data_IF_765258307389
#
_entry.id   IF_765258307389
#
_cell.length_a   1.000
_cell.length_b   1.000
_cell.length_c   1.000
_cell.angle_alpha   90.00
_cell.angle_beta   90.00
_cell.angle_gamma   90.00
#
_symmetry.space_group_name_H-M   'P 1'
#
loop_
_entity.id
_entity.type
_entity.pdbx_description
1 polymer ?
#
# COMPACT_ATOMS: atom_id res chain seq x y z
N UNK A 1 20.46 34.97 16.40
CA UNK A 1 19.49 33.69 15.79
C UNK A 1 20.42 32.27 14.89
N UNK A 2 20.65 31.22 15.45
CA UNK A 2 21.09 30.53 14.80
C UNK A 2 20.44 29.81 13.70
N UNK A 3 20.95 29.24 12.49
CA UNK A 3 20.59 28.86 11.05
C UNK A 3 20.74 27.22 11.27
N UNK A 4 19.59 26.43 12.16
CA UNK A 4 19.81 24.87 11.68
C UNK A 4 19.37 24.45 10.12
N UNK A 5 20.28 24.40 9.59
CA UNK A 5 20.58 23.79 8.50
C UNK A 5 20.10 22.40 8.64
N UNK A 6 18.96 21.58 8.26
CA UNK A 6 17.96 20.64 8.50
C UNK A 6 17.89 20.67 6.95
N UNK A 7 19.24 19.79 6.39
CA UNK A 7 18.47 18.60 5.34
C UNK A 7 17.32 19.10 4.35
N UNK A 8 17.45 19.78 3.15
CA UNK A 8 16.65 19.27 1.81
C UNK A 8 15.64 18.73 2.39
N UNK A 9 14.75 19.61 2.27
CA UNK A 9 12.95 18.72 2.10
C UNK A 9 12.60 18.58 0.68
N UNK A 10 13.21 17.86 0.09
CA UNK A 10 12.29 16.80 -0.94
C UNK A 10 11.23 16.93 -0.62
N UNK A 11 10.16 17.80 -1.08
CA UNK A 11 8.77 17.49 -1.23
C UNK A 11 8.58 16.30 -2.54
N UNK A 12 8.84 14.66 -2.17
CA UNK A 12 8.04 13.75 -2.91
C UNK A 12 7.33 13.90 -2.41
N UNK A 13 5.95 14.07 -2.90
CA UNK A 13 4.64 13.28 -3.17
C UNK A 13 5.12 11.84 -3.34
N UNK A 14 5.70 10.69 -2.74
CA UNK A 14 5.93 9.71 -2.37
C UNK A 14 4.99 9.13 -1.83
N UNK A 15 3.83 7.68 -2.94
CA UNK A 15 3.89 6.41 -1.90
C UNK A 15 4.97 5.81 -1.34
N UNK A 16 4.94 5.58 -0.18
CA UNK A 16 6.25 5.03 0.74
C UNK A 16 6.41 3.48 -0.11
N UNK A 17 7.33 3.67 -0.95
CA UNK A 17 7.68 2.09 -1.09
C UNK A 17 9.33 2.03 0.02
N UNK A 18 8.70 1.32 1.35
CA UNK A 18 9.77 0.62 2.41
C UNK A 18 10.89 -0.38 1.36
N UNK A 19 11.56 -0.02 1.08
CA UNK A 19 12.66 -0.60 1.08
C UNK A 19 13.82 -1.42 2.03
N UNK A 20 13.37 -1.88 2.38
CA UNK A 20 14.02 -2.30 3.81
C UNK A 20 16.12 -2.78 3.36
N UNK A 21 17.00 -1.66 3.80
CA UNK A 21 18.14 -2.18 4.03
C UNK A 21 18.69 -2.73 4.87
N UNK A 22 19.50 -3.83 4.40
CA UNK A 22 20.33 -4.72 5.77
C UNK A 22 21.34 -3.68 6.18
N UNK A 23 21.52 -3.44 7.58
CA UNK A 23 22.33 -2.94 7.84
C UNK A 23 23.98 -3.77 8.26
N UNK A 24 25.11 -3.39 7.04
CA UNK A 24 26.38 -3.89 7.72
C UNK A 24 26.63 -4.31 9.05
N UNK A 25 27.12 -5.84 9.71
CA UNK A 25 27.90 -5.70 10.36
C UNK A 25 29.14 -6.15 10.07
N UNK A 26 30.45 -5.37 10.41
CA UNK A 26 31.59 -5.87 10.12
C UNK A 26 32.22 -7.28 11.18
N UNK A 27 32.15 -7.95 10.55
CA UNK A 27 33.35 -8.64 10.90
C UNK A 27 33.68 -10.19 9.97
N UNK A 28 35.35 -10.69 9.52
CA UNK A 28 35.70 -11.99 8.86
C UNK A 28 35.30 -11.63 7.22
N UNK A 29 36.65 -11.72 6.55
CA UNK A 29 37.69 -11.87 5.48
C UNK A 29 37.17 -12.52 4.52
N UNK A 30 36.81 -12.36 3.48
CA UNK A 30 37.33 -13.28 2.22
C UNK A 30 37.13 -12.42 1.24
N UNK A 31 38.04 -12.13 -0.18
CA UNK A 31 38.19 -11.66 -0.99
C UNK A 31 37.64 -12.26 -2.14
N UNK A 32 36.69 -12.05 -2.86
CA UNK A 32 36.61 -12.29 -4.74
C UNK A 32 36.19 -11.08 -4.65
N UNK A 33 37.10 -10.33 -6.10
CA UNK A 33 36.82 -9.55 -7.20
C UNK A 33 35.53 -9.06 -7.42
N UNK A 34 35.34 -7.43 -7.73
CA UNK A 34 34.79 -6.58 -8.41
C UNK A 34 33.99 -6.67 -9.50
N UNK A 35 32.95 -6.59 -10.38
CA UNK A 35 32.61 -6.19 -11.27
C UNK A 35 32.25 -4.90 -11.65
N UNK A 36 32.49 -3.81 -11.98
CA UNK A 36 32.55 -2.85 -12.43
C UNK A 36 30.96 -2.82 -13.67
N UNK A 37 30.15 -1.85 -13.21
CA UNK A 37 29.04 -1.12 -14.28
C UNK A 37 29.89 0.24 -14.38
N UNK A 38 29.86 0.99 -15.82
CA UNK A 38 30.07 1.95 -16.14
C UNK A 38 29.32 3.34 -15.53
N UNK A 39 29.56 4.73 -15.51
CA UNK A 39 28.81 5.23 -14.46
C UNK A 39 28.27 5.87 -15.41
N UNK A 40 26.96 6.05 -15.33
CA UNK A 40 25.44 6.96 -15.17
C UNK A 40 26.03 8.26 -14.46
N UNK A 41 25.93 9.41 -15.40
CA UNK A 41 26.31 10.51 -14.61
C UNK A 41 24.74 10.94 -14.39
N UNK A 42 24.58 11.24 -12.49
CA UNK A 42 23.71 11.48 -11.92
C UNK A 42 23.66 13.24 -11.84
N UNK A 43 22.57 13.72 -12.56
CA UNK A 43 22.63 15.37 -12.50
C UNK A 43 21.56 15.04 -11.04
N UNK A 44 22.37 16.09 -10.52
CA UNK A 44 21.02 16.04 -8.81
C UNK A 44 20.70 17.49 -8.94
N UNK A 45 19.70 17.47 -8.84
CA UNK A 45 19.24 18.53 -9.22
C UNK A 45 18.29 18.95 -7.45
N UNK A 46 18.99 19.96 -6.69
CA UNK A 46 18.14 19.93 -5.34
C UNK A 46 16.94 20.87 -5.56
N UNK A 47 16.15 20.11 -4.49
CA UNK A 47 14.62 20.56 -3.93
C UNK A 47 14.71 21.68 -3.39
N UNK A 48 13.55 22.50 -3.18
CA UNK A 48 13.24 23.69 -2.37
C UNK A 48 14.16 23.78 -1.03
N UNK A 49 14.45 24.94 -0.70
CA UNK A 49 15.07 24.39 0.76
C UNK A 49 13.84 25.34 1.49
N UNK A 50 13.85 24.98 2.74
CA UNK A 50 12.60 25.44 4.23
C UNK A 50 13.39 25.66 4.94
N UNK A 51 13.66 26.99 5.86
CA UNK A 51 14.03 27.68 6.65
C UNK A 51 13.25 27.12 8.15
N UNK A 52 13.80 27.05 9.05
CA UNK A 52 13.76 27.09 10.24
C UNK A 52 14.30 28.01 11.67
N UNK A 53 13.64 28.98 11.91
CA UNK A 53 13.66 29.85 12.75
C UNK A 53 13.65 29.63 14.50
N UNK A 54 15.54 29.81 14.96
CA UNK A 54 14.74 29.91 16.04
C UNK A 54 15.66 30.97 17.08
N UNK A 55 15.50 31.06 17.88
CA UNK A 55 15.87 32.32 19.04
C UNK A 55 16.04 31.78 20.32
N UNK A 56 16.98 31.79 20.82
CA UNK A 56 17.40 31.42 22.35
C UNK A 56 17.06 29.90 22.52
N UNK A 57 16.84 29.31 21.67
CA UNK A 57 16.17 27.68 21.90
C UNK A 57 14.83 27.56 21.79
N UNK A 58 14.45 28.65 21.12
CA UNK A 58 12.96 28.61 20.78
C UNK A 58 12.50 28.49 19.47
N UNK A 59 11.63 27.86 18.70
CA UNK A 59 11.19 27.75 17.36
C UNK A 59 10.49 29.44 17.29
N UNK A 60 11.02 30.65 16.23
CA UNK A 60 9.97 31.87 16.23
C UNK A 60 9.32 31.43 14.48
N UNK A 61 8.77 32.15 14.48
CA UNK A 61 7.66 32.26 13.12
C UNK A 61 8.88 32.92 11.87
N UNK A 62 8.40 32.64 10.45
CA UNK A 62 9.31 34.00 9.92
C UNK A 62 9.06 35.08 10.11
N UNK A 63 7.36 35.61 10.21
CA UNK A 63 7.28 36.83 10.40
C UNK A 63 7.87 37.53 11.19
N UNK A 64 8.15 37.16 12.83
CA UNK A 64 8.70 37.57 13.54
C UNK A 64 10.26 37.50 13.72
N UNK A 65 10.94 36.72 13.00
CA UNK A 65 12.11 36.16 12.33
C UNK A 65 12.18 37.78 11.51
N UNK A 66 11.78 37.70 10.69
CA UNK A 66 12.15 38.80 9.16
C UNK A 66 11.90 40.20 9.94
N UNK A 67 10.81 40.43 10.30
CA UNK A 67 10.42 41.52 11.21
C UNK A 67 11.57 42.25 12.14
N UNK A 68 12.49 41.63 13.31
CA UNK A 68 12.88 41.58 13.85
C UNK A 68 14.52 41.76 13.46
N UNK A 69 14.65 41.16 12.31
CA UNK A 69 15.59 41.84 11.54
C UNK A 69 15.90 42.58 10.79
N UNK A 70 14.93 43.20 10.52
CA UNK A 70 14.52 44.33 9.30
C UNK A 70 14.51 45.84 10.60
N UNK A 71 14.20 45.21 11.76
CA UNK A 71 13.92 46.57 12.92
C UNK A 71 15.30 46.92 13.97
N UNK A 72 16.54 45.61 13.76
CA UNK A 72 17.71 45.91 14.03
C UNK A 72 17.50 44.83 15.28
N UNK A 73 16.75 44.73 16.00
CA UNK A 73 16.37 44.00 17.32
C UNK A 73 17.03 42.58 17.10
N UNK A 74 17.23 41.74 15.80
CA UNK A 74 17.70 40.19 15.86
C UNK A 74 18.69 40.39 15.12
N UNK A 75 19.60 39.58 14.90
CA UNK A 75 20.92 39.20 13.74
C UNK A 75 21.16 37.74 13.58
N UNK A 76 21.31 37.31 12.44
CA UNK A 76 22.45 35.97 12.27
C UNK A 76 23.04 35.73 12.71
N UNK A 77 23.10 34.25 13.61
CA UNK A 77 24.80 34.19 14.05
C UNK A 77 25.68 33.82 13.03
N UNK A 78 25.16 32.96 11.77
CA UNK A 78 25.95 33.37 10.45
C UNK A 78 25.73 33.87 9.54
N UNK A 79 26.17 35.12 9.03
CA UNK A 79 25.72 36.24 8.20
C UNK A 79 25.97 35.64 6.92
N UNK A 80 26.76 34.29 6.52
CA UNK A 80 27.07 34.06 5.06
C UNK A 80 25.61 32.89 4.67
N UNK A 81 24.47 32.58 5.83
CA UNK A 81 23.24 31.52 5.47
C UNK A 81 22.17 32.68 4.68
N UNK A 82 22.11 33.63 4.98
CA UNK A 82 20.99 34.81 4.86
C UNK A 82 20.40 34.55 3.45
N UNK A 83 21.23 34.16 2.43
CA UNK A 83 20.24 34.55 1.11
C UNK A 83 19.32 34.09 0.77
N UNK A 84 18.27 34.64 0.95
CA UNK A 84 16.68 34.50 0.63
C UNK A 84 16.15 33.56 1.43
N UNK A 85 16.14 34.09 2.86
CA UNK A 85 15.58 33.35 3.85
C UNK A 85 14.35 34.50 3.96
N UNK A 86 14.10 35.53 3.75
CA UNK A 86 13.02 36.37 4.42
C UNK A 86 12.22 36.49 2.62
N UNK A 87 12.75 35.84 1.71
CA UNK A 87 11.99 36.51 0.66
C UNK A 87 10.49 35.89 0.57
N UNK A 88 9.25 36.73 -0.05
CA UNK A 88 8.12 36.01 -0.23
C UNK A 88 7.85 35.01 -0.93
N UNK A 89 7.51 33.61 -0.47
CA UNK A 89 7.19 33.03 -1.33
C UNK A 89 6.29 32.94 -1.82
N UNK A 90 5.85 32.14 -3.22
CA UNK A 90 4.91 32.43 -4.01
C UNK A 90 3.52 31.50 -3.04
N UNK A 91 2.29 32.49 -2.90
CA UNK A 91 0.73 31.88 -2.51
C UNK A 91 0.49 30.56 -3.14
N UNK A 92 0.19 29.82 -2.42
CA UNK A 92 -0.41 28.52 -2.21
C UNK A 92 -1.98 28.61 -1.94
N UNK A 93 -2.76 29.09 -2.88
CA UNK A 93 -4.32 28.72 -2.96
C UNK A 93 -4.64 27.28 -2.49
N UNK A 94 -5.39 26.33 -1.26
CA UNK A 94 -5.59 25.41 -1.19
C UNK A 94 -6.19 24.88 -2.32
N UNK A 95 -5.86 23.63 -3.02
CA UNK A 95 -6.75 23.08 -4.27
C UNK A 95 -7.78 22.37 -3.49
N UNK A 96 -8.84 22.61 -4.24
CA UNK A 96 -10.34 21.44 -4.15
C UNK A 96 -9.70 19.81 -4.83
N UNK A 97 -9.69 18.74 -4.11
CA UNK A 97 -9.24 17.47 -4.46
C UNK A 97 -9.99 17.46 -5.53
N UNK A 98 -8.93 16.71 -6.16
CA UNK A 98 -8.92 16.21 -7.35
C UNK A 98 -8.25 16.57 -8.97
N UNK A 99 -7.49 17.74 -9.12
CA UNK A 99 -6.65 17.98 -10.58
C UNK A 99 -5.34 17.92 -10.52
N UNK A 100 -4.43 17.64 -11.14
CA UNK A 100 -3.25 17.54 -11.16
C UNK A 100 -2.49 18.27 -12.67
N UNK A 101 -1.92 19.00 -12.43
CA UNK A 101 -1.03 20.40 -13.45
C UNK A 101 0.68 19.62 -13.96
N UNK A 102 0.26 19.55 -15.20
CA UNK A 102 1.56 18.75 -16.20
C UNK A 102 2.56 19.89 -16.35
N UNK A 103 4.11 19.78 -15.93
CA UNK A 103 5.30 20.62 -16.82
C UNK A 103 5.77 19.81 -17.97
N UNK A 104 5.58 20.60 -19.41
CA UNK A 104 5.70 20.54 -20.41
C UNK A 104 7.41 19.72 -20.59
N UNK A 105 7.15 18.48 -21.03
CA UNK A 105 8.49 17.99 -21.65
C UNK A 105 8.99 17.98 -22.91
N UNK A 106 10.41 18.52 -23.25
CA UNK A 106 11.55 18.88 -24.17
C UNK A 106 11.85 17.36 -25.40
N UNK A 107 10.93 17.38 -26.07
CA UNK A 107 11.34 16.35 -27.13
C UNK A 107 12.47 15.99 -27.96
N UNK A 108 13.49 14.99 -28.09
CA UNK A 108 14.27 14.18 -28.70
C UNK A 108 14.02 12.80 -29.06
N UNK A 109 14.86 12.58 -30.19
CA UNK A 109 14.46 11.46 -31.16
C UNK A 109 14.84 10.37 -30.92
N UNK A 110 14.07 9.39 -31.24
CA UNK A 110 14.61 7.67 -31.11
C UNK A 110 15.46 7.41 -32.78
N UNK A 111 16.27 6.28 -32.17
CA UNK A 111 17.09 5.62 -33.54
C UNK A 111 16.47 4.27 -34.13
N UNK A 112 15.86 4.27 -35.17
CA UNK A 112 15.34 3.13 -35.75
C UNK A 112 16.54 2.08 -36.09
N UNK A 113 16.59 0.76 -36.18
CA UNK A 113 17.14 0.02 -37.07
C UNK A 113 16.11 -1.41 -37.01
N UNK A 114 16.43 -1.55 -38.05
CA UNK A 114 15.29 -2.99 -38.86
C UNK A 114 16.81 -4.00 -39.03
N UNK A 115 15.77 -5.44 -38.89
CA UNK A 115 16.26 -6.13 -39.97
C UNK A 115 15.66 -7.48 -40.03
N UNK A 116 15.38 -7.91 -40.77
CA UNK A 116 14.39 -9.09 -41.25
C UNK A 116 14.50 -10.44 -40.55
N UNK A 117 13.68 -11.92 -40.25
CA UNK A 117 14.17 -12.92 -39.78
C UNK A 117 14.93 -14.21 -40.58
N UNK A 118 15.39 -14.84 -40.00
CA UNK A 118 15.38 -16.11 -41.06
C UNK A 118 14.58 -17.31 -40.83
N UNK A 119 14.86 -18.25 -42.21
CA UNK A 119 13.99 -18.60 -42.86
C UNK A 119 13.73 -20.08 -42.12
N UNK A 120 12.74 -20.57 -41.57
CA UNK A 120 12.35 -22.28 -41.57
C UNK A 120 13.19 -23.03 -42.29
N UNK A 121 14.14 -24.12 -41.36
CA UNK A 121 14.59 -25.64 -41.66
C UNK A 121 13.57 -26.47 -40.93
N UNK A 122 13.04 -27.12 -41.57
CA UNK A 122 11.91 -28.31 -41.14
C UNK A 122 12.66 -29.78 -40.91
N UNK A 123 12.91 -29.94 -39.62
CA UNK A 123 13.02 -31.14 -38.77
C UNK A 123 12.03 -32.22 -38.65
N UNK A 124 11.40 -33.21 -39.77
CA UNK A 124 11.02 -34.45 -38.89
C UNK A 124 10.98 -35.17 -38.44
N UNK A 125 10.70 -34.97 -37.14
CA UNK A 125 11.26 -35.69 -35.61
C UNK A 125 9.70 -36.78 -35.41
N UNK A 126 9.54 -37.61 -35.35
CA UNK A 126 8.33 -39.15 -35.28
C UNK A 126 8.94 -38.78 -33.59
N UNK A 127 7.50 -38.51 -32.98
CA UNK A 127 7.75 -38.57 -31.63
C UNK A 127 6.42 -39.67 -31.13
N UNK A 128 6.58 -40.36 -30.34
CA UNK A 128 6.06 -41.52 -30.06
C UNK A 128 4.74 -40.89 -28.81
N UNK A 129 3.73 -41.17 -29.01
CA UNK A 129 2.23 -41.39 -27.95
C UNK A 129 2.42 -40.67 -27.25
N UNK A 130 2.28 -40.17 -25.97
CA UNK A 130 2.24 -39.61 -24.93
C UNK A 130 1.21 -39.44 -24.20
N UNK A 131 0.71 -40.84 -23.15
CA UNK A 131 -0.41 -41.05 -22.54
C UNK A 131 -0.30 -39.76 -21.65
N UNK A 132 -1.66 -39.30 -21.16
CA UNK A 132 -2.24 -38.00 -20.18
C UNK A 132 -1.78 -38.31 -19.18
N UNK A 133 -1.19 -37.49 -18.33
CA UNK A 133 -1.20 -37.54 -16.81
C UNK A 133 -2.72 -37.25 -16.27
N UNK A 134 -2.69 -38.22 -14.93
CA UNK A 134 -3.91 -37.22 -13.99
C UNK A 134 -4.55 -36.11 -13.49
N UNK A 135 -5.57 -35.62 -13.19
CA UNK A 135 -6.45 -34.35 -13.41
C UNK A 135 -5.54 -33.51 -12.38
N UNK A 136 -5.04 -32.54 -12.86
CA UNK A 136 -4.56 -31.28 -12.55
C UNK A 136 -4.76 -30.97 -10.78
N UNK A 137 -3.86 -30.84 -10.05
CA UNK A 137 -4.46 -30.53 -8.22
C UNK A 137 -5.40 -29.66 -8.03
N UNK A 138 -6.57 -29.71 -7.84
CA UNK A 138 -7.78 -28.63 -7.01
C UNK A 138 -6.64 -27.59 -6.36
N UNK A 139 -6.59 -26.26 -6.79
CA UNK A 139 -6.26 -25.04 -6.05
C UNK A 139 -7.22 -25.39 -5.01
N UNK A 140 -5.99 -25.06 -3.38
CA UNK A 140 -6.68 -24.96 -2.38
C UNK A 140 -7.89 -23.92 -2.04
N UNK A 141 -8.89 -24.59 -1.69
CA UNK A 141 -10.11 -23.90 -1.12
C UNK A 141 -10.09 -22.44 -1.03
N UNK A 142 -10.56 -21.44 -1.24
CA UNK A 142 -9.78 -19.79 -0.45
C UNK A 142 -10.06 -19.97 1.38
N UNK A 143 -9.85 -19.22 2.23
CA UNK A 143 -10.05 -19.40 3.54
C UNK A 143 -10.96 -19.07 3.69
N UNK A 144 -12.18 -19.61 3.92
CA UNK A 144 -13.70 -19.42 4.29
C UNK A 144 -13.55 -18.44 5.66
N UNK A 145 -14.27 -17.34 5.71
CA UNK A 145 -14.61 -17.10 6.94
C UNK A 145 -13.95 -17.19 8.14
N UNK A 146 -12.87 -17.15 8.74
CA UNK A 146 -13.03 -17.54 10.07
C UNK A 146 -14.03 -17.86 10.69
N UNK A 147 -14.35 -18.90 11.63
CA UNK A 147 -15.17 -19.07 12.03
C UNK A 147 -16.21 -18.27 13.15
N UNK A 148 -17.50 -17.98 13.78
CA UNK A 148 -17.87 -17.04 15.08
C UNK A 148 -17.13 -15.38 13.97
N UNK A 149 -17.27 -14.85 13.16
CA UNK A 149 -17.18 -13.62 12.99
C UNK A 149 -18.63 -12.88 13.78
N UNK A 150 -19.23 -13.38 13.82
CA UNK A 150 -20.34 -12.89 14.80
C UNK A 150 -20.48 -13.10 16.36
N UNK A 151 -19.19 -13.69 16.58
CA UNK A 151 -18.94 -14.07 18.50
C UNK A 151 -18.40 -12.68 18.46
N UNK A 152 -18.53 -12.36 20.00
CA UNK A 152 -17.62 -11.35 20.65
C UNK A 152 -15.82 -12.17 21.22
N UNK A 153 -15.10 -11.34 20.78
CA UNK A 153 -14.31 -11.17 21.65
C UNK A 153 -13.96 -11.76 22.86
N UNK A 154 -13.28 -13.04 23.35
CA UNK A 154 -12.85 -13.15 24.79
C UNK A 154 -11.37 -12.22 25.42
N UNK A 155 -11.86 -11.00 25.46
CA UNK A 155 -11.00 -10.00 25.74
C UNK A 155 -9.99 -10.22 26.83
N UNK A 156 -8.82 -10.86 26.68
CA UNK A 156 -7.65 -10.97 27.69
C UNK A 156 -7.82 -12.64 28.39
N UNK A 157 -8.24 -13.59 27.27
CA UNK A 157 -8.71 -14.66 27.90
C UNK A 157 -7.67 -15.52 26.92
N UNK A 158 -7.34 -15.09 25.47
CA UNK A 158 -6.85 -16.21 24.45
C UNK A 158 -5.16 -15.86 24.84
N UNK A 159 -4.65 -16.70 24.79
CA UNK A 159 -3.27 -16.75 24.78
C UNK A 159 -2.59 -16.21 23.92
N UNK A 160 -1.24 -15.00 23.26
CA UNK A 160 -0.54 -14.58 22.82
C UNK A 160 -0.20 -15.33 21.65
N UNK A 161 0.23 -16.77 21.62
CA UNK A 161 0.29 -17.85 20.87
C UNK A 161 -0.56 -18.71 20.02
N UNK A 162 -2.20 -18.11 20.28
CA UNK A 162 -3.16 -19.03 19.99
C UNK A 162 -3.83 -17.68 19.19
N UNK A 163 -3.34 -18.22 17.51
CA UNK A 163 -4.67 -17.35 16.65
C UNK A 163 -6.04 -17.34 17.07
N UNK A 164 -6.51 -16.03 17.09
CA UNK A 164 -7.90 -16.22 17.36
C UNK A 164 -8.85 -16.97 15.73
N UNK A 165 -9.03 -17.63 15.30
CA UNK A 165 -9.35 -18.06 14.30
C UNK A 165 -11.11 -18.46 14.45
N UNK A 166 -11.68 -18.69 15.48
CA UNK A 166 -12.95 -19.15 16.24
C UNK A 166 -13.64 -17.71 16.54
N UNK A 167 -12.96 -16.84 16.17
CA UNK A 167 -13.81 -15.54 16.16
C UNK A 167 -13.57 -14.98 14.92
N UNK A 168 -13.84 -15.15 13.97
CA UNK A 168 -13.70 -14.23 12.79
C UNK A 168 -12.35 -14.39 11.75
N UNK A 169 -10.99 -14.11 12.83
CA UNK A 169 -9.88 -13.90 11.61
C UNK A 169 -9.63 -15.30 11.29
N UNK A 170 -9.11 -14.85 9.79
CA UNK A 170 -8.42 -15.45 8.71
C UNK A 170 -6.84 -15.83 8.88
N UNK A 171 -6.49 -17.36 9.10
CA UNK A 171 -5.43 -17.31 9.28
C UNK A 171 -4.21 -17.26 8.19
N UNK A 172 -3.50 -16.24 7.99
CA UNK A 172 -2.55 -16.58 7.10
C UNK A 172 -1.21 -17.22 7.13
N UNK A 173 -0.73 -18.39 7.59
CA UNK A 173 -0.17 -19.04 7.68
C UNK A 173 1.39 -19.40 6.81
N UNK A 174 1.35 -18.92 5.85
CA UNK A 174 2.16 -18.70 4.72
C UNK A 174 3.16 -17.59 4.71
N UNK A 175 2.72 -16.41 5.51
CA UNK A 175 3.27 -15.60 6.32
C UNK A 175 4.54 -15.77 6.75
N UNK A 176 4.51 -17.07 7.90
CA UNK A 176 5.39 -17.25 8.92
C UNK A 176 5.34 -16.41 9.90
N UNK A 177 4.09 -15.73 10.33
CA UNK A 177 3.71 -15.11 11.73
C UNK A 177 2.99 -15.57 12.24
N UNK A 178 2.35 -17.00 12.28
CA UNK A 178 2.00 -17.69 13.23
C UNK A 178 -0.02 -17.42 13.04
N UNK A 179 0.30 -17.05 11.63
CA UNK A 179 -1.19 -16.60 10.76
C UNK A 179 -1.93 -15.38 11.13
N UNK A 180 -1.40 -14.38 11.79
CA UNK A 180 -1.49 -12.78 11.76
C UNK A 180 -0.84 -12.25 10.42
N UNK A 181 -1.77 -11.45 10.39
CA UNK A 181 -1.51 -10.85 9.13
C UNK A 181 -0.10 -9.46 9.09
N UNK A 182 0.25 -9.07 9.97
CA UNK A 182 1.34 -8.13 10.54
C UNK A 182 1.90 -8.10 11.80
N UNK A 183 3.16 -8.05 12.02
CA UNK A 183 3.31 -7.54 13.92
C UNK A 183 3.99 -6.78 13.75
N UNK A 184 3.59 -5.69 14.64
CA UNK A 184 4.27 -4.61 14.83
C UNK A 184 4.82 -4.62 16.61
N UNK A 185 6.11 -4.40 16.37
CA UNK A 185 6.72 -4.26 17.79
C UNK A 185 7.18 -2.85 18.08
N UNK A 186 6.49 -2.57 19.10
CA UNK A 186 6.07 -0.92 19.28
C UNK A 186 6.33 -0.32 20.39
N UNK A 187 7.50 0.80 20.71
CA UNK A 187 7.63 1.63 21.42
C UNK A 187 7.26 2.64 21.65
N UNK A 188 6.48 3.18 22.93
CA UNK A 188 5.68 4.44 23.11
C UNK A 188 6.20 5.30 23.89
N UNK A 189 6.19 6.64 23.30
CA UNK A 189 6.56 7.55 24.41
C UNK A 189 5.26 8.30 24.55
N UNK A 190 5.34 9.20 25.68
CA UNK A 190 4.19 9.84 25.72
C UNK A 190 2.66 9.33 25.31
N UNK A 191 1.88 9.95 24.26
CA UNK A 191 1.12 9.91 23.72
C UNK A 191 1.24 9.32 22.35
N UNK A 192 2.41 9.00 21.84
CA UNK A 192 2.60 8.48 20.70
C UNK A 192 3.38 7.44 20.58
N UNK A 193 3.68 6.20 19.58
CA UNK A 193 4.61 5.48 18.76
C UNK A 193 5.57 6.15 18.27
N UNK A 194 6.72 5.99 18.90
CA UNK A 194 7.96 6.67 18.42
C UNK A 194 8.78 5.49 17.32
N UNK A 195 8.59 4.06 17.52
CA UNK A 195 9.52 3.44 17.10
C UNK A 195 8.66 2.23 16.47
N UNK A 196 8.64 2.08 15.44
CA UNK A 196 7.65 0.63 15.04
C UNK A 196 9.08 -0.48 14.22
N UNK A 197 9.26 -1.66 14.82
CA UNK A 197 9.53 -3.02 14.22
C UNK A 197 8.75 -3.67 13.84
N UNK A 198 9.15 -4.00 12.60
CA UNK A 198 7.90 -4.86 11.50
C UNK A 198 8.29 -6.06 11.81
N UNK A 199 7.53 -7.10 12.12
CA UNK A 199 7.81 -8.36 12.63
C UNK A 199 8.20 -9.16 11.14
N UNK A 200 8.64 -10.32 10.66
CA UNK A 200 9.33 -11.24 10.13
C UNK A 200 8.95 -12.37 10.37
N UNK A 201 9.43 -13.17 9.02
CA UNK A 201 9.34 -14.90 9.25
C UNK A 201 9.92 -15.25 10.19
N UNK A 202 8.82 -16.12 11.16
CA UNK A 202 9.58 -16.58 12.57
C UNK A 202 9.74 -15.91 13.80
N UNK A 203 9.19 -14.62 13.55
CA UNK A 203 8.41 -13.65 14.71
C UNK A 203 7.10 -14.16 15.08
N UNK A 204 6.38 -13.84 16.63
CA UNK A 204 5.87 -14.29 16.96
C UNK A 204 5.16 -13.11 17.38
N UNK A 205 3.81 -12.74 17.82
CA UNK A 205 2.96 -12.37 19.01
C UNK A 205 3.16 -12.54 20.29
N UNK A 206 4.01 -11.40 21.02
CA UNK A 206 4.42 -11.66 22.28
C UNK A 206 4.29 -10.35 22.61
N UNK A 207 4.67 -10.43 24.01
CA UNK A 207 4.48 -9.31 25.07
C UNK A 207 4.78 -7.91 24.72
N UNK A 208 3.82 -6.76 24.43
CA UNK A 208 4.10 -5.59 23.86
C UNK A 208 3.68 -5.24 22.47
N UNK A 209 3.68 -6.29 21.73
CA UNK A 209 3.03 -6.35 20.44
C UNK A 209 1.78 -6.33 19.80
N UNK A 210 1.47 -5.62 18.85
CA UNK A 210 0.52 -5.29 18.24
C UNK A 210 0.44 -6.35 17.51
N UNK A 211 -0.40 -6.97 16.99
CA UNK A 211 -0.83 -8.39 16.04
C UNK A 211 -2.00 -8.24 15.38
N UNK A 212 -1.54 -8.07 13.91
CA UNK A 212 -2.48 -7.51 13.35
C UNK A 212 -3.11 -8.94 12.52
N UNK A 213 -4.45 -8.96 12.42
CA UNK A 213 -4.68 -9.98 11.70
C UNK A 213 -5.96 -9.61 10.13
N UNK A 214 -6.51 -10.34 9.43
CA UNK A 214 -7.03 -10.43 8.42
C UNK A 214 -8.74 -11.09 8.56
N UNK A 215 -9.68 -10.54 7.80
CA UNK A 215 -10.79 -11.00 7.73
C UNK A 215 -11.65 -11.25 6.72
N UNK A 216 -12.28 -12.08 6.68
CA UNK A 216 -12.96 -12.40 5.10
C UNK A 216 -13.51 -11.76 4.20
N UNK A 217 -13.90 -12.09 2.98
CA UNK A 217 -14.11 -11.21 2.30
C UNK A 217 -15.38 -10.27 2.64
N UNK A 218 -15.50 -9.49 2.37
CA UNK A 218 -16.54 -8.24 2.82
C UNK A 218 -16.86 -8.03 4.11
N UNK A 219 -15.60 -8.12 5.07
CA UNK A 219 -15.40 -8.14 6.20
C UNK A 219 -14.09 -7.20 6.92
N UNK A 220 -13.76 -6.34 7.22
CA UNK A 220 -12.62 -5.65 7.42
C UNK A 220 -12.17 -6.02 9.99
N UNK A 221 -10.81 -5.95 9.95
CA UNK A 221 -10.35 -5.84 10.84
C UNK A 221 -11.19 -4.73 11.95
N UNK A 222 -11.61 -4.47 13.25
CA UNK A 222 -12.32 -3.55 13.96
C UNK A 222 -11.30 -2.98 14.72
N UNK A 223 -9.86 -3.59 15.12
CA UNK A 223 -9.10 -3.35 16.08
C UNK A 223 -7.68 -2.73 15.88
N UNK A 224 -7.47 -1.82 16.50
CA UNK A 224 -6.64 -1.12 16.52
C UNK A 224 -6.42 0.33 17.21
N UNK A 225 -5.22 0.60 17.81
CA UNK A 225 -5.14 1.61 19.16
C UNK A 225 -5.60 2.61 19.24
N UNK A 226 -6.07 4.15 19.91
CA UNK A 226 -5.84 5.57 19.75
C UNK A 226 -4.50 5.87 19.47
N UNK A 227 -3.48 5.15 20.12
CA UNK A 227 -1.95 5.73 20.09
C UNK A 227 -1.55 5.19 18.71
N UNK A 228 -1.56 5.97 17.57
CA UNK A 228 -0.51 5.92 16.58
C UNK A 228 0.86 6.25 16.26
N UNK A 229 1.72 6.14 15.48
CA UNK A 229 2.63 6.37 14.79
C UNK A 229 3.08 7.91 14.84
N UNK A 230 4.23 8.68 15.44
CA UNK A 230 4.56 10.22 15.35
C UNK A 230 4.46 10.71 14.07
N UNK A 231 5.25 9.63 13.11
CA UNK A 231 5.12 10.39 11.90
C UNK A 231 4.40 10.19 11.08
N UNK A 232 3.24 9.13 11.07
CA UNK A 232 2.13 8.97 10.12
C UNK A 232 1.84 7.41 10.58
N UNK A 233 2.83 6.67 10.92
CA UNK A 233 2.65 5.34 10.59
C UNK A 233 1.47 4.93 11.54
N UNK A 234 0.48 4.24 10.63
CA UNK A 234 -0.48 3.15 11.79
C UNK A 234 -0.20 2.20 12.50
N UNK A 235 -0.76 1.95 13.01
CA UNK A 235 -0.65 0.56 14.71
C UNK A 235 -1.95 0.36 14.34
N UNK A 236 -2.01 -1.43 13.83
CA UNK A 236 -2.73 -1.80 14.39
C UNK A 236 -2.99 -3.53 14.67
N UNK A 237 -4.44 -3.81 14.91
CA UNK A 237 -4.36 -5.65 15.66
C UNK A 237 -4.74 -5.09 16.87
N UNK A 238 -4.66 -6.79 17.36
CA UNK A 238 -5.20 -6.90 18.97
C UNK A 238 -3.59 -6.95 19.59
N UNK A 239 -4.00 -6.30 21.17
CA UNK A 239 -2.70 -6.01 21.93
C UNK A 239 -2.19 -7.60 22.46
N UNK A 240 -0.49 -7.93 22.72
CA UNK A 240 -0.58 -8.52 23.66
C UNK A 240 0.21 -8.04 24.90
N UNK A 241 -0.28 -8.56 25.92
CA UNK A 241 -0.22 -7.85 27.15
C UNK A 241 -0.02 -9.25 28.21
N UNK A 242 0.89 -9.42 29.08
CA UNK A 242 0.37 -10.01 30.33
C UNK A 242 0.59 -11.83 29.48
N UNK A 243 0.86 -12.20 28.25
CA UNK A 243 0.94 -12.98 27.86
C UNK A 243 -0.55 -13.51 27.01
N UNK A 244 -1.51 -12.21 27.00
CA UNK A 244 -3.19 -12.36 26.41
C UNK A 244 -3.13 -11.62 26.11
N UNK A 245 -4.00 -11.91 24.49
CA UNK A 245 -4.80 -10.92 23.84
C UNK A 245 -5.72 -9.94 24.07
N UNK A 246 -5.45 -8.69 23.62
CA UNK A 246 -6.86 -7.57 24.70
C UNK A 246 -7.18 -6.96 23.05
N UNK A 247 -8.12 -6.82 22.91
CA UNK A 247 -9.65 -5.31 22.25
C UNK A 247 -8.49 -4.26 22.38
N UNK A 248 -7.84 -3.52 21.33
CA UNK A 248 -7.55 -1.85 21.37
C UNK A 248 -8.75 -0.98 20.64
N UNK A 249 -9.48 -1.21 20.14
CA UNK A 249 -10.71 -0.63 20.39
C UNK A 249 -12.34 -1.08 20.28
N UNK A 250 -11.94 -1.22 21.87
CA UNK A 250 -13.46 -1.99 22.25
C UNK A 250 -14.91 -1.11 22.07
N UNK A 251 -14.64 0.29 21.84
CA UNK A 251 -15.76 0.88 21.14
C UNK A 251 -16.28 1.23 20.31
N UNK A 252 -14.99 0.40 19.33
CA UNK A 252 -15.75 0.55 17.76
C UNK A 252 -16.56 -0.64 17.54
N UNK A 253 -16.03 -1.90 18.15
CA UNK A 253 -16.51 -3.30 18.34
C UNK A 253 -15.80 -4.09 19.52
N UNK A 254 -17.11 -5.25 19.88
CA UNK A 254 -16.28 -6.39 20.60
C UNK A 254 -15.92 -7.39 19.93
N UNK A 255 -16.12 -7.46 18.33
CA UNK A 255 -15.73 -8.51 17.58
C UNK A 255 -14.37 -8.28 16.75
N UNK A 256 -13.97 -9.28 16.48
CA UNK A 256 -12.54 -8.78 15.35
C UNK A 256 -12.57 -8.35 14.30
N UNK A 257 -14.00 -8.80 13.56
CA UNK A 257 -14.15 -8.92 12.05
C UNK A 257 -15.55 -7.74 12.35
N UNK A 258 -15.24 -6.73 11.26
CA UNK A 258 -16.73 -5.91 11.20
C UNK A 258 -16.99 -5.64 9.38
N UNK A 259 -18.40 -6.23 9.14
CA UNK A 259 -18.83 -5.59 7.85
C UNK A 259 -18.10 -4.63 7.27
N UNK A 260 -18.01 -4.41 5.81
CA UNK A 260 -17.62 -3.22 5.45
C UNK A 260 -19.12 -2.91 5.19
N UNK A 261 -19.41 -1.66 4.14
CA UNK A 261 -20.57 -0.87 3.24
C UNK A 261 -21.31 -1.86 2.51
N UNK A 262 -20.76 -2.92 1.86
CA UNK A 262 -21.05 -3.59 0.84
C UNK A 262 -21.05 -3.12 -0.51
N UNK A 263 -21.73 -4.10 -1.29
CA UNK A 263 -22.06 -3.20 -2.96
C UNK A 263 -20.83 -2.90 -3.38
N UNK A 264 -19.94 -3.92 -3.17
CA UNK A 264 -18.51 -3.96 -4.39
C UNK A 264 -17.97 -5.10 -4.68
N UNK A 265 -18.12 -5.88 -5.92
CA UNK A 265 -17.21 -6.93 -6.12
C UNK A 265 -16.33 -7.48 -7.10
N UNK A 266 -15.66 -8.19 -6.94
CA UNK A 266 -14.50 -8.55 -8.11
C UNK A 266 -15.55 -9.94 -8.82
N UNK A 267 -15.53 -10.22 -10.08
CA UNK A 267 -15.83 -11.17 -11.17
C UNK A 267 -14.40 -11.34 -12.08
N UNK A 268 -13.80 -12.65 -11.56
CA UNK A 268 -13.06 -13.13 -12.72
C UNK A 268 -14.15 -13.90 -13.86
N UNK A 269 -13.83 -13.35 -15.13
CA UNK A 269 -14.05 -14.24 -16.08
C UNK A 269 -13.08 -14.89 -17.23
N UNK A 270 -12.18 -15.15 -16.78
CA UNK A 270 -10.98 -15.59 -16.77
C UNK A 270 -10.94 -17.32 -16.13
N UNK A 271 -9.89 -18.37 -17.01
CA UNK A 271 -10.24 -19.32 -16.33
C UNK A 271 -9.29 -19.60 -14.89
N UNK A 272 -8.03 -18.84 -14.81
CA UNK A 272 -7.23 -18.37 -13.75
C UNK A 272 -7.25 -17.84 -12.70
N UNK A 273 -6.81 -18.15 -11.35
CA UNK A 273 -7.13 -17.75 -9.85
C UNK A 273 -6.60 -16.21 -10.51
N UNK A 274 -7.09 -14.74 -9.73
CA UNK A 274 -6.45 -14.07 -9.28
C UNK A 274 -5.90 -13.40 -8.38
N UNK A 275 -4.76 -13.35 -7.26
CA UNK A 275 -5.00 -12.50 -6.04
C UNK A 275 -4.88 -11.08 -6.19
N UNK A 276 -5.92 -11.03 -5.19
CA UNK A 276 -6.64 -9.25 -4.70
C UNK A 276 -6.25 -9.11 -3.33
N UNK A 277 -4.61 -8.42 -2.70
CA UNK A 277 -4.22 -8.43 -2.06
C UNK A 277 -4.43 -6.88 -1.10
N UNK A 278 -5.33 -6.71 -0.11
CA UNK A 278 -5.82 -5.76 0.41
C UNK A 278 -4.50 -5.31 1.57
N UNK A 279 -4.36 -3.61 1.48
CA UNK A 279 -3.07 -3.37 2.48
C UNK A 279 -3.85 -3.54 3.92
N UNK A 280 -3.35 -4.47 4.81
CA UNK A 280 -2.95 -4.57 6.31
C UNK A 280 -3.01 -2.73 7.00
N UNK A 281 -4.18 -2.50 6.76
CA UNK A 281 -4.27 -1.34 7.31
C UNK A 281 -6.11 -0.59 8.25
N UNK A 282 -5.52 0.00 8.93
CA UNK A 282 -4.47 0.12 9.74
C UNK A 282 -3.62 -0.90 10.60
N UNK A 283 -1.96 -0.72 10.52
CA UNK A 283 -1.24 -1.96 11.09
C UNK A 283 -0.09 -1.88 10.19
N UNK A 284 0.46 -3.24 9.76
CA UNK A 284 1.72 -3.10 9.07
C UNK A 284 1.66 -2.56 7.60
N UNK A 285 0.94 -1.81 7.52
CA UNK A 285 0.58 -1.25 5.60
C UNK A 285 1.17 -2.06 4.46
N UNK A 286 1.50 -3.44 4.67
CA UNK A 286 1.67 -4.47 3.95
C UNK A 286 0.38 -5.12 3.28
N UNK A 287 0.59 -5.78 2.04
CA UNK A 287 -1.03 -5.76 1.49
C UNK A 287 -1.06 -7.55 1.24
N UNK A 288 -1.29 -7.78 2.73
CA UNK A 288 -1.25 -9.07 2.85
C UNK A 288 -2.59 -9.90 3.29
N UNK A 289 -3.85 -8.63 3.72
CA UNK A 289 -4.82 -9.10 4.00
C UNK A 289 -5.54 -9.97 2.01
N UNK A 290 -5.80 -11.51 1.91
CA UNK A 290 -6.17 -11.39 1.07
C UNK A 290 -7.71 -11.83 0.39
N UNK A 291 -7.63 -11.83 -0.95
CA UNK A 291 -8.95 -12.11 -1.88
C UNK A 291 -8.14 -13.02 -3.05
N UNK A 292 -8.73 -14.39 -3.02
CA UNK A 292 -8.84 -14.98 -4.06
C UNK A 292 -10.14 -15.08 -4.92
N UNK A 293 -9.80 -14.33 -5.73
CA UNK A 293 -10.92 -14.78 -7.31
C UNK A 293 -10.79 -15.65 -8.07
N UNK A 294 -11.42 -16.98 -8.02
CA UNK A 294 -11.23 -17.84 -8.60
C UNK A 294 -11.41 -17.72 -10.27
N UNK A 295 -11.10 -18.57 -11.12
CA UNK A 295 -11.60 -18.51 -12.31
C UNK A 295 -12.89 -18.78 -12.70
N UNK A 296 -13.99 -17.82 -13.25
CA UNK A 296 -15.47 -17.58 -13.69
C UNK A 296 -16.33 -17.59 -12.22
N UNK A 297 -15.59 -17.01 -11.13
CA UNK A 297 -16.17 -16.87 -9.91
C UNK A 297 -16.54 -15.10 -9.56
N UNK A 298 -17.19 -14.98 -8.67
CA UNK A 298 -17.30 -13.63 -8.05
C UNK A 298 -17.68 -13.53 -6.68
N UNK A 299 -16.91 -12.56 -5.84
CA UNK A 299 -16.50 -12.43 -4.72
C UNK A 299 -16.49 -11.21 -4.18
N UNK A 300 -17.41 -11.20 -2.92
CA UNK A 300 -17.29 -9.70 -2.12
C UNK A 300 -16.09 -9.28 -1.60
N UNK A 301 -15.80 -8.30 -2.27
CA UNK A 301 -14.75 -7.04 -1.95
C UNK A 301 -15.39 -5.79 -0.54
N UNK A 302 -14.64 -5.87 0.07
CA UNK A 302 -14.51 -5.18 1.77
C UNK A 302 -14.44 -3.60 1.24
N UNK A 303 -14.97 -3.10 1.53
CA UNK A 303 -15.37 -1.54 1.00
C UNK A 303 -15.45 -0.70 2.37
N UNK A 304 -14.75 -0.06 2.79
CA UNK A 304 -14.63 0.87 3.90
C UNK A 304 -15.57 1.66 4.25
N UNK A 305 -16.28 2.62 5.22
CA UNK A 305 -16.79 3.87 5.06
C UNK A 305 -15.85 4.67 5.73
N UNK A 306 -15.47 5.88 5.11
CA UNK A 306 -14.37 7.11 5.44
C UNK A 306 -15.07 7.69 6.56
N UNK A 307 -16.25 8.38 6.74
CA UNK A 307 -16.87 8.31 8.13
C UNK A 307 -17.06 7.69 9.23
N UNK A 308 -16.74 6.42 8.73
CA UNK A 308 -17.35 5.28 10.21
C UNK A 308 -16.50 4.36 10.57
N UNK A 309 -15.23 4.28 10.06
CA UNK A 309 -13.83 3.34 10.29
C UNK A 309 -12.43 3.84 10.80
N UNK A 310 -11.64 3.73 10.11
CA UNK A 310 -10.13 4.22 10.86
C UNK A 310 -9.97 5.82 10.00
N UNK A 311 -9.72 6.92 11.18
CA UNK A 311 -9.37 8.24 10.49
C UNK A 311 -7.79 7.97 11.20
N UNK A 312 -6.86 8.67 9.22
CA UNK A 312 -5.74 8.38 9.30
C UNK A 312 -5.55 10.29 9.48
N UNK A 313 -4.72 10.63 10.66
CA UNK A 313 -4.06 12.19 10.98
C UNK A 313 -5.60 13.24 10.97
N UNK A 314 -6.98 12.82 11.39
CA UNK A 314 -8.40 13.40 10.94
C UNK A 314 -8.68 13.45 9.38
N UNK A 315 -8.28 12.21 8.64
CA UNK A 315 -8.00 12.20 7.40
C UNK A 315 -9.28 11.01 7.13
N UNK A 316 -10.38 10.82 6.74
CA UNK A 316 -11.20 9.72 6.06
C UNK A 316 -9.98 8.76 5.35
N UNK A 317 -9.97 7.25 5.52
CA UNK A 317 -9.60 6.28 4.83
C UNK A 317 -10.24 5.75 3.68
N UNK A 318 -9.58 5.14 2.72
CA UNK A 318 -10.42 3.71 1.57
C UNK A 318 -9.22 2.11 1.90
N UNK A 319 -9.91 1.94 1.10
CA UNK A 319 -9.15 0.90 1.28
C UNK A 319 -8.30 0.63 -0.11
N UNK A 320 -7.16 0.55 -0.86
CA UNK A 320 -6.40 -0.25 -1.62
C UNK A 320 -6.13 -1.31 -1.57
N UNK A 321 -6.49 -2.02 -2.93
CA UNK A 321 -5.79 -3.54 -3.38
C UNK A 321 -4.96 -3.44 -4.45
N UNK A 322 -4.26 -4.52 -4.06
CA UNK A 322 -2.88 -4.84 -5.32
C UNK A 322 -3.71 -6.28 -6.01
N UNK A 323 -3.83 -5.85 -7.35
CA UNK A 323 -4.04 -7.05 -8.64
C UNK A 323 -2.77 -7.87 -8.82
N UNK A 324 -2.72 -8.95 -8.50
CA UNK A 324 -1.85 -9.96 -8.83
C UNK A 324 -1.52 -10.28 -10.18
N UNK A 325 -0.66 -10.35 -11.02
CA UNK A 325 -0.94 -11.40 -12.76
C UNK A 325 -1.77 -12.41 -12.66
N UNK A 326 -2.73 -12.66 -13.43
CA UNK A 326 -3.28 -13.98 -13.70
C UNK A 326 -2.53 -15.27 -12.93
N UNK A 327 -3.15 -16.52 -12.39
CA UNK A 327 -2.50 -17.46 -12.03
C UNK A 327 -1.56 -17.58 -10.80
N UNK A 328 -1.51 -15.96 -10.26
CA UNK A 328 -0.54 -15.93 -8.82
C UNK A 328 -1.86 -15.82 -8.02
N UNK A 329 -1.25 -17.11 -6.92
CA UNK A 329 -1.97 -17.45 -6.06
C UNK A 329 -2.12 -16.67 -4.56
N UNK A 330 -2.69 -16.18 -3.48
CA UNK A 330 -2.85 -15.67 -2.54
C UNK A 330 -1.74 -16.17 -1.34
N UNK A 331 -1.33 -17.02 -2.02
CA UNK A 331 0.15 -17.70 -0.95
C UNK A 331 1.26 -17.11 -1.19
N UNK A 332 1.08 -16.94 -2.72
CA UNK A 332 2.00 -16.12 -3.62
C UNK A 332 2.28 -14.57 -3.62
N UNK A 333 0.98 -14.16 -3.52
CA UNK A 333 0.89 -12.60 -4.25
C UNK A 333 0.10 -11.74 -2.78
N UNK A 334 0.27 -12.19 -2.22
CA UNK A 334 -0.33 -11.78 -0.37
C UNK A 334 0.46 -11.75 0.86
N UNK A 335 1.44 -10.95 0.41
CA UNK A 335 3.36 -10.90 0.80
C UNK A 335 3.96 -9.65 0.23
N UNK A 336 4.85 -9.43 0.93
CA UNK A 336 5.71 -8.81 0.23
C UNK A 336 6.43 -9.45 -1.09
N UNK A 337 6.71 -8.86 -1.79
CA UNK A 337 7.58 -8.87 -2.85
C UNK A 337 9.17 -8.57 -3.23
N UNK A 338 10.34 -9.31 -3.30
CA UNK A 338 11.34 -9.22 -3.81
C UNK A 338 11.88 -8.33 -4.88
N UNK A 339 10.94 -8.07 -5.78
CA UNK A 339 10.86 -7.07 -6.63
C UNK A 339 11.48 -8.10 -7.83
N UNK A 340 11.63 -9.25 -7.92
CA UNK A 340 12.17 -10.40 -8.92
C UNK A 340 10.93 -10.56 -9.73
N UNK A 341 9.61 -10.42 -9.47
CA UNK A 341 8.27 -10.59 -9.66
C UNK A 341 7.33 -9.14 -9.78
N UNK A 342 6.10 -9.11 -10.82
CA UNK A 342 5.42 -8.27 -10.04
C UNK A 342 4.04 -8.44 -9.78
N UNK A 343 4.48 -9.34 -8.15
CA UNK A 343 3.78 -9.61 -6.92
C UNK A 343 3.51 -8.69 -6.22
N UNK A 344 2.46 -8.95 -5.18
CA UNK A 344 2.57 -8.21 -3.99
C UNK A 344 2.90 -6.78 -4.22
N UNK A 345 3.28 -6.44 -2.72
CA UNK A 345 3.71 -4.31 -3.56
C UNK A 345 4.50 -4.17 -4.25
N UNK A 346 4.87 -5.04 -5.47
CA UNK A 346 5.40 -5.02 -6.92
C UNK A 346 4.05 -5.03 -7.76
N UNK A 347 2.79 -5.92 -7.69
CA UNK A 347 1.71 -5.81 -8.01
C UNK A 347 1.21 -4.88 -9.34
N UNK A 348 1.06 -4.84 -10.67
CA UNK A 348 1.03 -3.97 -11.89
C UNK A 348 -0.07 -3.17 -11.44
N UNK A 349 -1.41 -3.18 -10.96
CA UNK A 349 -2.60 -2.40 -10.77
C UNK A 349 -2.91 -1.93 -9.19
N UNK A 350 -3.14 -1.24 -8.96
CA UNK A 350 -4.37 -0.93 -7.63
C UNK A 350 -5.52 -0.56 -7.77
N UNK A 351 -6.56 -1.27 -6.97
CA UNK A 351 -8.02 -0.84 -6.92
C UNK A 351 -8.09 -0.32 -5.48
N UNK A 352 -8.90 1.20 -5.96
CA UNK A 352 -9.32 2.09 -4.67
C UNK A 352 -10.26 1.81 -4.66
N UNK A 353 -10.85 1.77 -3.28
CA UNK A 353 -12.06 1.53 -2.93
C UNK A 353 -13.08 1.95 -1.74
N UNK A 354 -13.64 2.47 -1.92
CA UNK A 354 -14.00 3.64 -0.49
C UNK A 354 -15.31 4.45 -0.62
N UNK A 355 -16.06 4.23 0.51
CA UNK A 355 -17.30 5.50 0.97
C UNK A 355 -17.03 6.46 1.68
N UNK A 356 -17.56 7.63 0.82
CA UNK A 356 -17.34 8.82 1.57
C UNK A 356 -18.86 9.72 0.98
N UNK A 357 -18.96 10.37 1.89
CA UNK A 357 -20.68 11.44 2.11
C UNK A 357 -21.78 10.21 1.32
N UNK A 358 -21.75 8.92 1.31
CA UNK A 358 -22.84 8.12 0.70
C UNK A 358 -22.75 7.74 -0.80
N UNK A 359 -21.33 7.93 -1.13
CA UNK A 359 -20.89 7.77 -2.85
C UNK A 359 -19.81 7.22 -2.74
N UNK A 360 -20.28 5.79 -2.90
CA UNK A 360 -18.81 4.57 -3.15
C UNK A 360 -17.77 5.35 -4.37
N UNK A 361 -16.55 5.26 -4.22
CA UNK A 361 -15.78 5.73 -4.95
C UNK A 361 -14.35 3.86 -5.52
N UNK A 362 -15.06 4.21 -6.76
CA UNK A 362 -14.03 2.83 -7.49
C UNK A 362 -13.08 3.73 -8.31
N UNK A 363 -11.79 2.80 -8.30
CA UNK A 363 -10.47 3.49 -8.79
C UNK A 363 -9.95 2.03 -9.56
N UNK A 364 -9.71 2.26 -11.08
CA UNK A 364 -8.06 1.64 -11.19
C UNK A 364 -6.69 2.68 -11.58
N UNK A 365 -5.43 1.96 -10.96
CA UNK A 365 -4.32 3.09 -11.15
C UNK A 365 -3.40 1.90 -11.17
N UNK A 366 -2.05 2.87 -12.25
CA UNK A 366 -1.19 1.74 -11.79
C UNK A 366 -0.63 2.10 -10.79
N UNK A 367 0.49 0.88 -10.08
CA UNK A 367 0.93 0.66 -8.50
C UNK A 367 2.84 1.79 -9.03
N UNK A 368 2.63 2.82 -9.75
CA UNK A 368 3.18 4.28 -9.71
C UNK A 368 3.67 4.91 -7.81
N UNK A 369 5.07 5.14 -7.90
CA UNK A 369 6.23 5.09 -8.84
C UNK A 369 6.80 3.44 -8.74
N UNK A 370 6.17 2.78 -7.69
CA UNK A 370 6.82 1.06 -7.51
C UNK A 370 7.17 0.17 -8.57
N UNK A 371 6.49 0.28 -9.81
CA UNK A 371 6.26 -0.44 -10.78
C UNK A 371 5.41 -0.10 -12.11
N UNK A 372 6.07 0.01 -13.11
CA UNK A 372 5.92 0.20 -14.55
C UNK A 372 5.52 -1.51 -15.38
N UNK A 373 5.23 -2.53 -14.32
CA UNK A 373 5.00 -3.70 -15.22
C UNK A 373 3.25 -3.17 -15.05
N UNK A 374 2.65 -4.23 -16.27
CA UNK A 374 1.39 -4.50 -16.98
C UNK A 374 0.47 -5.70 -16.34
N UNK A 375 -0.72 -5.95 -16.15
CA UNK A 375 -1.18 -7.23 -16.83
C UNK A 375 -1.71 -7.15 -17.95
N UNK A 376 -1.81 -8.74 -18.07
CA UNK A 376 -1.86 -9.26 -19.19
C UNK A 376 -3.39 -9.59 -19.25
N UNK A 377 -4.29 -8.60 -18.82
CA UNK A 377 -5.47 -8.94 -18.69
C UNK A 377 -6.38 -7.41 -18.31
N UNK A 378 -7.51 -7.45 -18.89
CA UNK A 378 -8.48 -6.06 -18.93
C UNK A 378 -9.16 -6.20 -17.33
N UNK A 379 -9.03 -5.04 -16.77
CA UNK A 379 -10.04 -4.85 -15.77
C UNK A 379 -11.32 -3.64 -16.02
N UNK A 380 -12.33 -3.77 -15.66
CA UNK A 380 -13.54 -2.93 -15.81
C UNK A 380 -14.48 -2.45 -15.20
N UNK A 381 -15.00 -2.02 -14.92
CA UNK A 381 -15.93 -1.19 -13.42
C UNK A 381 -16.77 -1.63 -14.78
N UNK A 382 -17.94 -2.45 -13.76
CA UNK A 382 -19.43 -2.13 -14.05
C UNK A 382 -20.48 -1.98 -12.94
N UNK A 383 -21.64 -1.59 -13.10
CA UNK A 383 -22.69 -0.95 -12.47
C UNK A 383 -23.60 -0.37 -12.95
N UNK A 384 -25.10 -0.50 -12.28
CA UNK A 384 -25.93 0.39 -12.61
C UNK A 384 -26.41 1.58 -12.51
N UNK A 385 -25.57 2.36 -11.69
CA UNK A 385 -25.78 3.82 -11.38
C UNK A 385 -24.00 4.14 -11.10
N UNK A 386 -23.08 4.34 -12.03
CA UNK A 386 -21.88 4.59 -11.96
C UNK A 386 -21.59 6.35 -13.22
N UNK A 387 -21.07 7.32 -12.00
CA UNK A 387 -20.69 8.14 -12.53
C UNK A 387 -20.00 8.74 -13.98
N UNK A 388 -19.74 7.40 -14.55
CA UNK A 388 -18.60 7.77 -15.31
C UNK A 388 -18.39 6.17 -16.30
N UNK A 389 -17.93 6.19 -16.63
CA UNK A 389 -16.56 4.60 -17.01
C UNK A 389 -15.27 4.66 -16.68
N UNK A 390 -14.50 3.42 -16.38
CA UNK A 390 -12.96 3.33 -15.81
C UNK A 390 -12.94 1.75 -16.01
N UNK A 391 -11.97 1.88 -16.78
CA UNK A 391 -11.42 0.61 -17.38
C UNK A 391 -9.77 0.49 -17.74
N UNK A 392 -9.42 -0.62 -17.51
CA UNK A 392 -7.81 -0.88 -17.65
C UNK A 392 -7.58 -1.73 -18.88
N UNK A 393 -7.01 -1.50 -20.32
CA UNK A 393 -6.66 -2.93 -21.12
C UNK A 393 -5.58 -2.49 -21.91
N UNK A 394 -4.52 -3.63 -21.89
CA UNK A 394 -3.29 -3.06 -22.74
C UNK A 394 -1.93 -2.31 -22.23
N UNK A 395 -2.45 -2.33 -21.31
CA UNK A 395 -1.14 -1.67 -19.94
C UNK A 395 -2.13 0.47 -20.04
N UNK A 396 -3.01 0.72 -20.60
CA UNK A 396 -3.59 2.11 -20.38
C UNK A 396 -5.25 2.06 -19.79
N UNK A 397 -5.40 3.00 -19.34
CA UNK A 397 -6.66 3.18 -18.49
C UNK A 397 -7.34 3.97 -19.48
N UNK A 398 -9.05 3.72 -18.92
CA UNK A 398 -9.97 4.67 -20.26
C UNK A 398 -11.35 5.33 -19.05
N UNK A 399 -11.41 6.28 -19.38
CA UNK A 399 -12.57 7.01 -18.55
C UNK A 399 -13.45 7.54 -19.70
N UNK A 400 -14.23 8.42 -19.46
CA UNK A 400 -15.45 8.94 -20.34
C UNK A 400 -14.68 10.12 -21.03
N UNK A 401 -13.50 10.52 -20.85
CA UNK A 401 -12.59 11.85 -21.43
C UNK A 401 -11.25 10.96 -22.76
N UNK A 402 -11.33 9.85 -22.61
CA UNK A 402 -10.23 9.35 -23.02
C UNK A 402 -9.28 7.76 -22.44
N UNK A 403 -7.97 8.08 -22.79
CA UNK A 403 -6.80 6.86 -22.37
C UNK A 403 -5.90 7.60 -21.74
N UNK A 404 -5.50 7.28 -20.47
CA UNK A 404 -4.49 7.61 -19.87
C UNK A 404 -3.18 6.45 -19.31
N UNK A 405 -2.38 6.84 -18.84
CA UNK A 405 -1.59 6.09 -18.04
C UNK A 405 -1.82 6.03 -16.84
N UNK A 406 -2.39 6.28 -16.17
CA UNK A 406 -2.33 6.21 -14.71
C UNK A 406 -3.21 6.00 -14.01
N UNK A 407 -4.73 6.07 -14.54
CA UNK A 407 -5.60 5.06 -13.92
C UNK A 407 -6.84 6.26 -14.09
N UNK A 408 -8.05 5.67 -13.51
CA UNK A 408 -9.34 6.05 -13.39
C UNK A 408 -10.10 6.02 -12.20
N UNK A 409 -11.23 6.91 -11.81
CA UNK A 409 -12.26 6.92 -11.04
C UNK A 409 -14.09 6.94 -11.47
N UNK A 410 -14.54 6.40 -10.53
CA UNK A 410 -16.01 5.82 -10.88
C UNK A 410 -16.46 6.55 -9.70
N UNK A 411 -17.47 7.38 -9.15
CA UNK A 411 -18.56 7.26 -8.34
C UNK A 411 -19.81 6.01 -8.42
N UNK A 412 -20.03 5.70 -7.52
CA UNK A 412 -21.03 5.08 -7.10
C UNK A 412 -22.75 5.18 -6.45
N UNK A 413 -23.21 5.36 -6.94
CA UNK A 413 -24.51 6.39 -6.22
C UNK A 413 -25.63 5.62 -5.25
N UNK A 414 -25.53 4.22 -6.78
CA UNK A 414 -26.81 3.27 -5.49
C UNK A 414 -26.52 1.47 -6.18
N UNK A 415 -27.04 0.43 -5.87
CA UNK A 415 -26.39 -0.29 -6.55
C UNK A 415 -25.44 -1.31 -6.09
N UNK A 416 -24.99 -2.32 -6.70
CA UNK A 416 -23.93 -3.19 -6.63
C UNK A 416 -22.46 -2.45 -7.92
N UNK A 417 -21.55 -2.60 -7.80
CA UNK A 417 -20.43 -2.49 -8.70
C UNK A 417 -19.51 -3.19 -8.78
N UNK A 418 -18.77 -3.40 -10.02
CA UNK A 418 -18.01 -4.88 -9.83
C UNK A 418 -17.01 -4.76 -10.71
N UNK A 419 -15.78 -5.06 -10.11
CA UNK A 419 -14.56 -4.90 -10.89
C UNK A 419 -14.60 -5.95 -11.51
N UNK A 420 -14.93 -6.46 -12.80
CA UNK A 420 -14.87 -7.55 -13.95
C UNK A 420 -13.20 -7.40 -14.29
N UNK A 421 -12.41 -9.10 -14.12
CA UNK A 421 -11.36 -9.25 -14.85
C UNK A 421 -11.93 -9.64 -15.93
N UNK A 422 -11.11 -9.77 -17.35
CA UNK A 422 -11.05 -10.61 -18.72
C UNK A 422 -10.00 -10.84 -19.30
N UNK A 423 -9.69 -11.47 -19.88
CA UNK A 423 -8.63 -11.65 -20.87
C UNK A 423 -8.69 -10.49 -21.88
#
# INVERSE_FOLDING_TARGET
MKLAISVVLTVAAAGSLAAAQSHRHNHHRHKHVKRSPDPTDVVVVPGPTVYAYEFEGELISKSQACDGIQEGALQWADPDNAKNACDPQPSVTPPKAAEFYEKPTTTHPAPSASSDPPKDQGLNLDLPEVKLPLPIPKAPSPPLSGAGVDQDFPDGQIACSNFPAEYGAISLDWLGLGGWSGIQYVTVQGSSVTDIRTGIHGDKCEDGAMCSYACGPGYQKSQWPSTQGSTGQSVGGLKCSGGKLYLTNPGLSKKLCMKGVGGVQVKNTMSQVVAVCRTDYPGTESETVPLSVGGGSITELTCPDSGNYYTWQGKGTSAQYYVNPKGVTIQEGCQWGDGSRPIGNFAPINLGVGRSDGTIFLSIFQNAPTTNAKLDFSIRIEGSNLSGACSYKNGMFYDATGSNPNGCTVGVTGGTATYVFSD
#
